data_IF_464645645860
#
_entry.id   IF_464645645860
#
_cell.length_a   1.000
_cell.length_b   1.000
_cell.length_c   1.000
_cell.angle_alpha   90.00
_cell.angle_beta   90.00
_cell.angle_gamma   90.00
#
_symmetry.space_group_name_H-M   'P 1'
#
loop_
_entity.id
_entity.type
_entity.pdbx_description
1 polymer ?
#
# COMPACT_ATOMS: atom_id res chain seq x y z
N UNK A 1 -8.72 3.59 -5.89
CA UNK A 1 -7.88 4.04 -7.02
C UNK A 1 -9.03 3.93 -7.70
N UNK A 2 -8.58 5.57 -8.52
CA UNK A 2 -9.23 6.29 -9.52
C UNK A 2 -9.54 4.90 -10.70
N UNK A 3 -10.51 5.45 -11.54
CA UNK A 3 -11.15 4.83 -12.71
C UNK A 3 -9.78 5.72 -13.96
N UNK A 4 -10.07 5.22 -14.68
CA UNK A 4 -8.93 5.44 -15.83
C UNK A 4 -9.49 5.60 -16.93
N UNK A 5 -9.59 6.40 -18.19
CA UNK A 5 -9.90 6.47 -19.49
C UNK A 5 -9.10 6.03 -20.27
N UNK A 6 -9.19 5.32 -21.36
CA UNK A 6 -7.99 5.03 -22.84
C UNK A 6 -8.50 6.52 -23.31
N UNK A 7 -7.25 7.21 -24.03
CA UNK A 7 -7.28 8.59 -24.32
C UNK A 7 -7.98 7.65 -26.39
N UNK A 8 -7.93 6.93 -25.97
CA UNK A 8 -7.93 6.49 -27.80
C UNK A 8 -9.19 6.38 -27.90
N UNK A 9 -9.64 5.28 -26.75
CA UNK A 9 -11.27 4.72 -26.93
C UNK A 9 -12.05 5.08 -26.33
N UNK A 10 -11.82 5.90 -25.27
CA UNK A 10 -13.13 6.47 -24.29
C UNK A 10 -13.17 5.57 -23.34
N UNK A 11 -12.83 3.99 -23.28
CA UNK A 11 -12.98 2.92 -22.79
C UNK A 11 -12.35 2.33 -20.96
N UNK A 12 -13.18 2.27 -20.31
CA UNK A 12 -12.39 2.40 -18.48
C UNK A 12 -11.06 1.52 -18.71
N UNK A 13 -9.87 2.08 -18.37
CA UNK A 13 -8.60 0.97 -18.44
C UNK A 13 -8.28 0.98 -16.56
N UNK A 14 -7.82 0.00 -16.17
CA UNK A 14 -7.17 -0.70 -15.10
C UNK A 14 -6.08 0.39 -14.81
N UNK A 15 -5.58 0.66 -13.49
CA UNK A 15 -4.42 1.00 -12.77
C UNK A 15 -3.08 -0.38 -13.78
N UNK A 16 -3.71 -1.66 -13.49
CA UNK A 16 -2.80 -2.68 -13.47
C UNK A 16 -2.61 -2.99 -15.65
N UNK A 17 -3.66 -2.52 -15.57
CA UNK A 17 -3.86 -2.54 -17.26
C UNK A 17 -2.52 -1.86 -18.22
N UNK A 18 -1.92 -3.09 -18.82
CA UNK A 18 -0.67 -2.68 -19.90
C UNK A 18 -1.13 -2.75 -21.16
N UNK A 19 -1.99 -3.22 -21.59
CA UNK A 19 -2.95 -2.63 -22.83
C UNK A 19 -3.98 -2.28 -22.75
N UNK A 20 -4.50 -1.54 -23.75
CA UNK A 20 -6.28 -1.19 -24.15
C UNK A 20 -6.89 -1.92 -25.14
N UNK A 21 -7.57 -2.87 -24.80
CA UNK A 21 -8.40 -3.57 -25.66
C UNK A 21 -9.31 -2.71 -27.05
N UNK A 22 -9.85 -1.83 -26.62
CA UNK A 22 -10.47 -0.84 -26.92
C UNK A 22 -9.98 -0.35 -28.09
N UNK A 23 -8.62 0.00 -27.87
CA UNK A 23 -7.66 0.97 -29.12
C UNK A 23 -6.74 0.05 -29.80
N UNK A 24 -7.04 -1.53 -29.95
CA UNK A 24 -6.05 -2.65 -31.13
C UNK A 24 -4.97 -3.20 -30.07
N UNK A 25 -5.33 -3.22 -28.48
CA UNK A 25 -4.30 -3.25 -27.96
C UNK A 25 -2.83 -2.24 -27.58
N UNK A 26 -3.23 -1.39 -27.86
CA UNK A 26 -2.22 -0.19 -27.65
C UNK A 26 -1.62 -0.37 -26.45
N UNK A 27 -0.42 -0.26 -26.47
CA UNK A 27 0.26 -0.21 -24.90
C UNK A 27 -0.08 0.82 -23.97
N UNK A 28 -0.69 0.83 -22.29
CA UNK A 28 -0.47 1.63 -21.36
C UNK A 28 0.58 1.81 -20.91
N UNK A 29 0.40 3.02 -20.52
CA UNK A 29 1.42 3.68 -19.32
C UNK A 29 0.82 4.56 -18.27
N UNK A 30 1.77 4.62 -16.93
CA UNK A 30 1.53 5.22 -16.01
C UNK A 30 1.77 5.77 -15.86
N UNK A 31 1.25 7.62 -15.72
CA UNK A 31 2.31 8.62 -15.30
C UNK A 31 2.13 9.18 -14.19
N UNK A 32 3.03 9.33 -13.40
CA UNK A 32 3.57 9.41 -12.07
C UNK A 32 3.32 11.01 -11.50
N UNK A 33 3.61 11.81 -12.20
CA UNK A 33 3.46 13.35 -12.11
C UNK A 33 2.03 13.52 -12.01
N UNK A 34 1.13 13.02 -12.65
CA UNK A 34 -0.04 13.48 -12.79
C UNK A 34 -1.30 12.73 -11.95
N UNK A 35 -0.25 11.02 -11.96
CA UNK A 35 -1.16 9.98 -11.58
C UNK A 35 -2.02 9.62 -12.37
N UNK A 36 -1.80 9.47 -13.71
CA UNK A 36 -2.88 9.43 -14.76
C UNK A 36 -2.22 7.97 -15.91
N UNK A 37 -3.09 7.42 -16.26
CA UNK A 37 -3.08 6.38 -16.84
C UNK A 37 -3.34 6.70 -18.48
N UNK A 38 -2.35 6.35 -19.71
CA UNK A 38 -2.65 6.56 -20.47
C UNK A 38 -2.62 5.60 -21.69
N UNK A 39 -3.18 5.36 -23.01
CA UNK A 39 -3.08 4.96 -24.23
C UNK A 39 -1.95 5.15 -24.77
N UNK A 40 -0.55 4.62 -25.36
CA UNK A 40 0.52 5.01 -26.33
C UNK A 40 0.66 4.94 -27.65
N UNK A 41 1.52 5.58 -28.40
CA UNK A 41 1.56 5.96 -29.35
C UNK A 41 2.94 5.55 -29.71
N UNK A 42 3.87 4.44 -30.47
CA UNK A 42 5.16 4.29 -30.89
C UNK A 42 6.03 5.60 -31.34
N UNK A 43 6.84 6.05 -30.86
CA UNK A 43 7.87 7.02 -31.76
C UNK A 43 8.64 6.03 -32.52
N UNK A 44 9.66 5.47 -32.11
CA UNK A 44 10.07 3.68 -31.87
C UNK A 44 10.46 2.74 -31.31
N UNK A 45 11.52 2.19 -31.57
CA UNK A 45 11.07 0.91 -30.58
C UNK A 45 11.12 0.96 -29.14
N UNK A 46 11.86 1.89 -28.52
CA UNK A 46 12.18 2.59 -27.53
C UNK A 46 11.33 3.18 -26.80
N UNK A 47 11.14 4.70 -27.32
CA UNK A 47 10.39 5.32 -26.99
C UNK A 47 9.12 5.67 -27.83
N UNK A 48 7.59 6.39 -26.43
CA UNK A 48 6.34 6.49 -26.54
C UNK A 48 5.90 7.75 -26.90
N UNK A 49 4.96 8.00 -27.42
CA UNK A 49 4.35 9.55 -26.99
C UNK A 49 2.57 9.39 -26.72
N UNK A 50 2.25 10.19 -26.12
CA UNK A 50 0.88 9.85 -25.41
C UNK A 50 0.30 11.41 -25.96
N UNK A 51 -0.87 10.65 -26.64
CA UNK A 51 -1.72 11.70 -27.77
C UNK A 51 -1.85 12.95 -26.99
N UNK A 52 -2.25 13.32 -25.52
CA UNK A 52 -3.06 14.33 -24.97
C UNK A 52 -1.65 15.06 -24.40
N UNK A 53 -0.16 14.52 -24.81
CA UNK A 53 0.64 15.72 -24.22
C UNK A 53 1.89 16.04 -25.45
N UNK A 54 1.61 16.27 -25.96
CA UNK A 54 2.24 16.93 -27.20
C UNK A 54 3.59 17.12 -26.70
N UNK A 55 4.69 17.07 -27.69
CA UNK A 55 6.30 17.11 -27.44
C UNK A 55 7.36 16.50 -26.84
N UNK A 56 6.46 15.80 -25.39
CA UNK A 56 7.28 14.61 -24.75
C UNK A 56 7.04 13.30 -25.53
N UNK A 57 7.81 12.63 -24.83
CA UNK A 57 8.79 11.28 -24.97
C UNK A 57 9.01 10.37 -24.27
N UNK A 58 8.16 9.20 -23.74
CA UNK A 58 8.34 8.55 -22.69
C UNK A 58 8.76 7.21 -23.06
N UNK A 59 9.32 6.37 -22.19
CA UNK A 59 10.19 5.16 -22.02
C UNK A 59 9.03 4.67 -20.88
N UNK A 60 9.16 2.95 -20.90
CA UNK A 60 9.11 1.99 -20.01
C UNK A 60 10.01 1.78 -19.29
N UNK A 61 9.76 1.58 -17.70
CA UNK A 61 10.77 0.87 -16.81
C UNK A 61 11.41 0.04 -17.26
N UNK A 62 12.66 -0.23 -16.81
CA UNK A 62 13.56 -1.13 -17.43
C UNK A 62 13.15 -2.89 -16.79
N UNK A 63 12.47 -2.62 -15.76
CA UNK A 63 11.64 -3.55 -14.76
C UNK A 63 10.21 -4.37 -15.84
N UNK A 64 10.14 -3.37 -16.69
CA UNK A 64 8.80 -4.59 -17.20
C UNK A 64 8.39 -5.51 -17.48
N UNK A 65 9.99 -6.15 -18.31
CA UNK A 65 9.43 -7.82 -18.33
C UNK A 65 9.71 -8.45 -17.52
N UNK A 66 10.08 -7.98 -16.79
CA UNK A 66 10.68 -8.43 -14.84
C UNK A 66 9.41 -8.77 -14.02
N UNK A 67 8.62 -7.24 -14.03
CA UNK A 67 7.36 -7.43 -12.51
C UNK A 67 6.17 -7.23 -13.15
N UNK A 68 6.55 -6.83 -14.80
CA UNK A 68 5.11 -6.35 -15.52
C UNK A 68 4.89 -4.82 -15.26
N UNK A 69 5.65 -3.90 -14.99
CA UNK A 69 5.62 -2.44 -15.20
C UNK A 69 4.86 -1.72 -16.10
N UNK A 70 3.95 -1.28 -15.73
CA UNK A 70 3.33 -0.32 -16.84
C UNK A 70 3.66 1.05 -16.68
N UNK A 71 4.59 1.69 -15.24
CA UNK A 71 5.18 3.07 -15.44
C UNK A 71 6.49 3.50 -16.12
N UNK A 72 5.67 4.66 -16.62
CA UNK A 72 6.81 5.70 -17.69
C UNK A 72 7.59 6.31 -16.96
N UNK A 73 8.80 6.54 -17.41
CA UNK A 73 9.91 7.49 -17.23
C UNK A 73 9.77 8.34 -18.56
N UNK A 74 9.90 9.29 -17.99
CA UNK A 74 10.46 10.47 -19.11
C UNK A 74 11.97 10.40 -19.92
N UNK A 75 11.78 10.62 -21.38
CA UNK A 75 12.94 10.20 -22.11
C UNK A 75 14.14 10.77 -22.27
N UNK A 76 14.23 11.95 -21.07
CA UNK A 76 15.02 12.91 -20.61
C UNK A 76 15.40 12.75 -18.93
N UNK A 77 15.01 11.44 -18.55
CA UNK A 77 15.28 11.30 -17.03
C UNK A 77 16.47 10.43 -16.80
N UNK A 78 17.38 10.86 -16.32
CA UNK A 78 18.75 9.81 -16.10
C UNK A 78 18.68 8.48 -15.72
N UNK A 79 17.56 8.22 -14.95
CA UNK A 79 17.22 7.11 -14.29
C UNK A 79 16.38 6.32 -15.02
N UNK A 80 17.35 4.69 -15.24
CA UNK A 80 16.67 3.99 -16.26
C UNK A 80 15.24 3.08 -15.49
N UNK A 81 14.80 3.16 -14.38
CA UNK A 81 13.74 2.75 -13.43
C UNK A 81 12.78 3.68 -13.36
N UNK A 82 11.46 3.48 -13.20
CA UNK A 82 10.56 4.08 -12.83
C UNK A 82 10.60 4.31 -10.75
N UNK A 83 9.85 5.49 -10.62
CA UNK A 83 9.66 5.53 -8.81
C UNK A 83 9.92 4.88 -8.14
N UNK A 84 8.67 3.47 -8.23
CA UNK A 84 8.98 2.17 -7.28
C UNK A 84 10.62 1.86 -7.19
N UNK A 85 10.62 1.33 -8.66
CA UNK A 85 11.42 0.69 -8.72
C UNK A 85 13.45 0.70 -8.48
N UNK A 86 13.12 2.68 -8.27
CA UNK A 86 14.52 2.99 -7.84
C UNK A 86 14.91 3.02 -6.37
N UNK A 87 13.73 2.61 -5.34
CA UNK A 87 14.07 2.10 -3.75
C UNK A 87 14.59 0.68 -3.54
N UNK A 88 14.42 -0.26 -5.12
CA UNK A 88 14.48 -1.67 -4.72
C UNK A 88 16.13 -1.87 -5.01
N UNK A 89 17.05 -2.27 -3.74
CA UNK A 89 18.99 -2.69 -3.67
C UNK A 89 18.88 -4.65 -3.80
N UNK A 90 18.18 -4.73 -3.33
CA UNK A 90 17.99 -6.93 -3.36
C UNK A 90 16.85 -7.11 -4.15
N UNK A 91 17.43 -7.97 -5.16
CA UNK A 91 16.12 -8.60 -5.81
C UNK A 91 16.18 -9.97 -6.26
N UNK A 92 15.11 -10.61 -5.53
CA UNK A 92 15.31 -12.13 -5.80
C UNK A 92 15.63 -13.04 -7.17
N UNK A 93 15.81 -13.79 -8.23
CA UNK A 93 16.53 -14.49 -8.83
C UNK A 93 15.02 -14.71 -10.09
N UNK A 94 15.51 -14.31 -11.18
CA UNK A 94 14.53 -14.24 -12.19
C UNK A 94 14.68 -15.41 -13.15
N UNK A 95 15.32 -16.26 -12.59
CA UNK A 95 15.67 -17.74 -13.83
C UNK A 95 14.38 -18.47 -13.45
N UNK A 96 13.90 -18.87 -12.62
CA UNK A 96 12.69 -19.69 -12.74
C UNK A 96 11.39 -18.74 -13.07
N UNK A 97 10.13 -19.54 -13.61
CA UNK A 97 8.85 -18.99 -13.66
C UNK A 97 8.55 -18.51 -12.90
N UNK A 98 8.60 -19.06 -11.93
CA UNK A 98 7.70 -18.83 -9.83
C UNK A 98 8.54 -17.71 -9.67
N UNK A 99 9.68 -17.25 -9.91
CA UNK A 99 10.27 -16.40 -9.40
C UNK A 99 9.90 -14.87 -10.04
N UNK A 100 9.78 -15.13 -11.23
CA UNK A 100 8.85 -13.93 -12.17
C UNK A 100 7.54 -13.58 -11.40
N UNK A 101 6.83 -14.72 -11.33
CA UNK A 101 5.72 -14.50 -11.04
C UNK A 101 5.51 -13.94 -10.03
N UNK A 102 6.54 -14.03 -8.85
CA UNK A 102 6.76 -13.42 -7.47
C UNK A 102 7.38 -12.10 -7.67
N UNK A 103 8.12 -11.80 -8.27
CA UNK A 103 8.11 -10.19 -8.57
C UNK A 103 7.21 -9.83 -9.43
N UNK A 104 6.05 -10.42 -10.21
CA UNK A 104 5.28 -9.60 -11.17
C UNK A 104 4.21 -9.03 -9.57
N UNK A 105 4.04 -10.10 -8.89
CA UNK A 105 3.41 -9.94 -7.73
C UNK A 105 3.63 -8.64 -6.92
N UNK A 106 4.98 -8.85 -5.99
CA UNK A 106 5.76 -7.84 -5.79
C UNK A 106 5.47 -6.31 -5.94
N UNK A 107 6.36 -6.44 -7.42
CA UNK A 107 6.17 -5.07 -7.88
C UNK A 107 4.87 -4.44 -8.02
N UNK A 108 4.01 -5.32 -8.51
CA UNK A 108 2.59 -4.84 -8.34
C UNK A 108 1.82 -4.41 -7.13
N UNK A 109 2.28 -5.02 -6.27
CA UNK A 109 1.99 -4.21 -4.80
C UNK A 109 2.76 -3.05 -3.92
N UNK A 110 3.78 -2.84 -4.74
CA UNK A 110 4.58 -1.89 -4.56
C UNK A 110 4.65 -0.58 -5.30
N UNK A 111 3.89 -1.19 -6.73
CA UNK A 111 3.16 0.32 -7.71
C UNK A 111 2.08 0.98 -6.34
N UNK A 112 1.29 0.06 -6.15
CA UNK A 112 -0.09 0.38 -5.30
C UNK A 112 0.63 1.11 -4.43
N UNK A 113 1.30 0.70 -3.75
CA UNK A 113 1.62 1.55 -2.11
C UNK A 113 2.24 2.91 -2.66
N UNK A 114 3.57 3.24 -3.94
CA UNK A 114 3.82 4.08 -4.47
C UNK A 114 2.70 4.72 -4.95
N UNK A 115 1.50 4.52 -5.25
CA UNK A 115 0.45 4.93 -5.44
C UNK A 115 0.15 5.87 -4.57
N UNK A 116 -0.07 5.32 -3.61
CA UNK A 116 -1.38 5.85 -2.21
C UNK A 116 0.04 7.26 -1.74
N UNK A 117 1.38 6.73 -2.13
CA UNK A 117 2.58 7.72 -1.00
C UNK A 117 2.52 9.06 -2.11
N UNK A 118 2.28 9.03 -3.53
CA UNK A 118 2.40 9.92 -4.25
C UNK A 118 1.23 10.78 -3.99
N UNK A 119 -0.47 10.05 -4.30
CA UNK A 119 -1.41 10.80 -4.37
C UNK A 119 -2.17 11.03 -2.87
N UNK A 120 -1.13 11.34 -1.78
CA UNK A 120 -1.17 11.51 -0.08
C UNK A 120 -0.26 12.74 -0.39
N UNK A 121 0.92 12.88 -1.63
CA UNK A 121 1.72 13.93 -1.52
C UNK A 121 2.86 13.79 -0.22
N UNK A 122 3.18 12.72 0.26
CA UNK A 122 3.78 12.33 1.76
C UNK A 122 5.90 12.26 1.00
N UNK A 123 6.37 12.79 1.62
CA UNK A 123 7.81 12.78 1.40
C UNK A 123 8.30 11.49 1.43
N UNK A 124 9.30 10.85 1.09
CA UNK A 124 10.19 9.62 0.45
C UNK A 124 11.33 9.51 -0.12
N UNK A 125 11.99 10.17 1.13
CA UNK A 125 13.43 10.31 0.23
C UNK A 125 14.42 8.59 0.60
N UNK A 126 15.03 8.91 -0.63
CA UNK A 126 15.84 7.11 -0.77
C UNK A 126 17.13 7.58 -0.44
N UNK A 127 18.18 6.38 -0.16
CA UNK A 127 19.24 6.07 0.16
C UNK A 127 20.24 7.46 -0.37
N UNK A 128 19.87 7.92 -1.29
CA UNK A 128 20.74 9.16 -1.98
C UNK A 128 20.37 10.87 -1.21
N UNK A 129 19.01 10.71 -1.04
CA UNK A 129 19.02 11.83 -0.35
C UNK A 129 19.22 11.51 1.95
N UNK A 130 18.74 10.53 1.86
CA UNK A 130 19.12 10.29 3.38
C UNK A 130 19.91 8.89 3.38
N UNK A 131 21.02 8.87 3.39
CA UNK A 131 21.76 7.93 3.72
C UNK A 131 22.26 6.41 4.71
N UNK A 132 21.13 6.94 5.79
CA UNK A 132 20.70 6.24 6.86
C UNK A 132 19.88 6.34 7.44
N UNK A 133 18.95 6.86 7.22
CA UNK A 133 17.03 6.31 7.22
C UNK A 133 16.63 6.48 6.07
N UNK A 134 17.12 6.82 4.56
CA UNK A 134 16.60 6.78 3.64
C UNK A 134 15.57 5.58 3.23
N UNK A 135 14.45 5.14 2.49
CA UNK A 135 13.58 4.10 1.79
C UNK A 135 14.42 3.20 1.40
N UNK A 136 14.68 2.38 1.45
CA UNK A 136 15.01 1.43 0.44
C UNK A 136 14.59 -0.41 0.97
N UNK A 137 13.99 -0.92 -0.23
CA UNK A 137 13.74 -2.18 -0.08
C UNK A 137 14.50 -3.69 -0.76
N UNK A 138 14.53 -4.45 -0.29
CA UNK A 138 15.79 -5.77 -0.38
C UNK A 138 13.87 -6.84 -0.27
N UNK A 139 14.16 -7.54 -1.29
CA UNK A 139 12.79 -8.44 -1.78
C UNK A 139 13.86 -9.61 -1.68
N UNK A 140 13.83 -10.56 -0.42
CA UNK A 140 14.82 -11.83 -0.01
C UNK A 140 14.28 -12.93 -0.31
N UNK A 141 15.04 -13.95 -1.03
CA UNK A 141 14.90 -15.40 -1.01
C UNK A 141 15.31 -16.06 0.19
N UNK A 142 14.15 -17.29 0.17
CA UNK A 142 14.65 -18.36 1.51
C UNK A 142 16.12 -18.45 1.09
N UNK A 143 17.09 -19.18 2.30
CA UNK A 143 18.23 -20.11 1.93
C UNK A 143 17.99 -20.90 2.95
N UNK A 144 19.17 -21.91 2.45
CA UNK A 144 18.92 -23.55 3.32
C UNK A 144 20.75 -23.80 4.19
N UNK A 145 20.37 -24.47 5.15
CA UNK A 145 21.18 -24.34 6.01
C UNK A 145 22.28 -25.90 5.02
N UNK A 146 23.60 -25.95 5.96
CA UNK A 146 24.13 -26.82 5.49
C UNK A 146 23.59 -28.56 5.55
N UNK A 147 22.63 -28.66 6.06
CA UNK A 147 21.77 -29.67 5.73
C UNK A 147 20.57 -30.16 4.94
N UNK A 148 20.91 -29.28 4.22
CA UNK A 148 19.39 -28.42 3.19
C UNK A 148 18.04 -28.21 3.95
N UNK A 149 17.69 -28.03 5.01
CA UNK A 149 17.23 -27.27 5.64
C UNK A 149 16.34 -25.99 5.59
N UNK A 150 15.57 -25.47 4.86
CA UNK A 150 14.95 -24.21 4.81
C UNK A 150 15.45 -23.07 6.04
N UNK A 151 15.77 -22.11 5.43
CA UNK A 151 15.51 -20.87 6.37
C UNK A 151 15.16 -19.95 5.88
N UNK A 152 13.97 -19.27 6.66
CA UNK A 152 12.73 -18.54 5.86
C UNK A 152 13.62 -16.88 5.92
N UNK A 153 13.50 -16.25 5.02
CA UNK A 153 13.91 -14.89 4.99
C UNK A 153 12.92 -14.26 5.86
N UNK A 154 13.57 -13.19 6.96
CA UNK A 154 12.55 -12.51 7.32
C UNK A 154 12.51 -11.13 7.14
N UNK A 155 10.37 -10.93 7.06
CA UNK A 155 10.24 -9.60 7.02
C UNK A 155 10.48 -8.41 7.75
N UNK A 156 10.31 -7.43 7.36
CA UNK A 156 10.34 -5.91 8.57
C UNK A 156 11.23 -5.15 8.77
N UNK A 157 11.13 -4.20 9.50
CA UNK A 157 11.83 -2.53 8.95
C UNK A 157 13.04 -2.50 9.71
N UNK A 158 14.15 -1.96 9.30
CA UNK A 158 15.27 -1.48 10.28
C UNK A 158 15.74 -0.55 9.36
N UNK A 159 15.83 0.95 10.42
CA UNK A 159 16.33 2.29 9.62
C UNK A 159 16.24 2.65 8.17
N UNK A 160 15.23 2.78 7.80
CA UNK A 160 14.35 2.83 6.23
C UNK A 160 14.66 1.81 5.01
N UNK A 161 15.20 0.61 5.69
CA UNK A 161 15.08 -0.56 5.09
C UNK A 161 13.53 -0.99 5.21
N UNK A 162 13.20 -1.67 4.54
CA UNK A 162 12.26 -2.60 4.69
C UNK A 162 12.33 -4.22 3.69
N UNK A 163 12.93 -5.15 4.65
CA UNK A 163 12.79 -6.17 3.90
C UNK A 163 11.38 -7.50 4.04
N UNK A 164 11.39 -7.88 3.03
CA UNK A 164 10.19 -8.50 2.52
C UNK A 164 10.54 -10.21 2.29
N UNK A 165 10.54 -11.11 2.41
CA UNK A 165 10.34 -12.27 2.23
C UNK A 165 9.66 -12.66 0.72
N UNK A 166 10.33 -12.39 -0.22
CA UNK A 166 10.15 -13.26 -1.67
C UNK A 166 8.66 -14.20 -1.83
N UNK A 167 8.55 -14.80 -0.43
CA UNK A 167 8.08 -16.51 -0.67
C UNK A 167 6.53 -16.09 -0.43
N UNK A 168 6.78 -14.81 0.38
CA UNK A 168 5.60 -14.18 0.69
C UNK A 168 3.95 -13.94 -0.58
N UNK A 169 4.78 -13.49 -1.50
CA UNK A 169 4.01 -13.75 -2.90
C UNK A 169 3.30 -14.68 -3.38
N UNK A 170 3.51 -15.77 -2.65
CA UNK A 170 2.70 -17.16 -2.56
C UNK A 170 1.68 -16.85 -2.07
N UNK A 171 0.78 -17.50 -2.74
CA UNK A 171 -0.40 -17.85 -1.55
C UNK A 171 -0.72 -18.36 -0.72
N UNK A 172 -0.12 -19.68 -0.87
CA UNK A 172 -0.26 -20.31 0.09
C UNK A 172 0.74 -20.58 0.81
N UNK A 173 1.34 -20.04 0.81
CA UNK A 173 3.02 -19.63 2.14
C UNK A 173 2.19 -18.53 2.86
N UNK A 174 1.40 -17.65 2.04
CA UNK A 174 0.79 -16.49 2.54
C UNK A 174 -0.08 -16.56 3.44
N UNK A 175 -0.99 -17.43 3.36
CA UNK A 175 -2.32 -18.17 3.69
C UNK A 175 -2.13 -19.14 4.91
N UNK A 176 -1.06 -20.24 4.56
CA UNK A 176 -0.24 -20.80 6.06
C UNK A 176 0.13 -19.85 7.09
N UNK A 177 0.56 -19.00 6.90
CA UNK A 177 0.82 -17.69 7.74
C UNK A 177 0.14 -17.18 8.44
N UNK A 178 -0.71 -16.78 7.58
CA UNK A 178 -2.61 -16.10 8.10
C UNK A 178 -2.80 -17.11 9.14
N UNK A 179 -3.01 -18.45 8.97
CA UNK A 179 -3.72 -19.26 9.64
C UNK A 179 -3.00 -19.15 10.96
N UNK A 180 -1.30 -19.54 10.62
CA UNK A 180 -0.76 -20.30 12.06
C UNK A 180 -1.10 -19.09 12.93
N UNK A 181 -1.09 -17.26 12.60
CA UNK A 181 -0.97 -16.25 13.53
C UNK A 181 -2.29 -15.67 13.85
N UNK A 182 -3.69 -16.71 13.25
CA UNK A 182 -4.65 -16.50 13.47
C UNK A 182 -4.99 -15.08 13.09
N UNK A 183 -4.11 -14.71 12.22
CA UNK A 183 -5.17 -13.42 11.67
C UNK A 183 -6.31 -13.15 10.75
N UNK A 184 -7.40 -12.34 10.92
CA UNK A 184 -8.63 -12.57 9.38
C UNK A 184 -8.01 -12.07 8.35
N UNK A 185 -6.96 -11.21 8.21
CA UNK A 185 -6.47 -10.69 7.12
C UNK A 185 -5.29 -10.88 7.30
N UNK A 186 -4.62 -11.26 5.87
CA UNK A 186 -3.24 -11.10 5.51
C UNK A 186 -2.94 -10.92 3.62
N UNK A 187 -2.31 -9.62 3.19
CA UNK A 187 -2.06 -9.37 1.53
C UNK A 187 -0.87 -9.21 1.90
N UNK A 188 -0.39 -8.88 0.73
CA UNK A 188 1.48 -8.39 0.74
C UNK A 188 0.79 -7.07 0.15
N UNK A 189 0.32 -6.25 -0.69
CA UNK A 189 -0.15 -5.01 -0.09
C UNK A 189 -0.38 -4.29 1.47
N UNK A 190 -0.99 -5.29 1.73
CA UNK A 190 -1.66 -4.93 3.57
C UNK A 190 0.11 -4.48 4.07
N UNK A 191 1.10 -5.85 3.49
CA UNK A 191 2.10 -5.71 4.64
C UNK A 191 3.23 -4.95 4.30
N UNK A 192 3.27 -4.25 3.03
CA UNK A 192 3.95 -3.40 2.15
C UNK A 192 3.36 -2.08 2.86
N UNK A 193 1.99 -1.59 3.35
CA UNK A 193 1.40 -0.96 3.70
C UNK A 193 1.58 -0.77 5.36
N UNK A 194 2.05 -1.77 6.18
CA UNK A 194 2.52 -1.77 7.61
C UNK A 194 3.97 -1.25 7.90
N UNK A 195 4.93 -2.27 7.05
CA UNK A 195 6.32 -1.82 6.72
C UNK A 195 6.55 -0.39 6.83
N UNK A 196 5.64 0.24 5.42
CA UNK A 196 6.01 1.49 5.25
C UNK A 196 5.71 2.26 6.28
N UNK A 197 4.56 2.24 7.29
CA UNK A 197 4.01 2.75 8.56
C UNK A 197 5.31 2.77 9.39
N UNK A 198 6.23 2.03 9.96
CA UNK A 198 6.78 1.94 10.27
C UNK A 198 8.03 3.24 10.46
N UNK A 199 8.61 3.36 8.72
CA UNK A 199 9.03 4.18 8.02
C UNK A 199 8.58 5.90 8.37
N UNK A 200 7.27 5.75 7.95
CA UNK A 200 6.86 6.86 8.10
C UNK A 200 6.79 7.75 9.67
N UNK A 201 6.45 6.94 10.65
CA UNK A 201 6.63 6.95 12.17
C UNK A 201 8.32 7.62 12.37
N UNK A 202 9.34 6.97 11.78
CA UNK A 202 10.69 7.20 12.19
C UNK A 202 11.06 8.52 11.49
N UNK A 203 10.20 8.91 10.32
CA UNK A 203 10.86 10.13 9.38
C UNK A 203 9.50 11.22 9.72
N UNK A 204 8.19 11.50 10.57
CA UNK A 204 7.21 12.18 10.20
C UNK A 204 7.05 12.06 11.64
N UNK A 205 7.16 11.11 12.56
CA UNK A 205 7.22 11.32 14.27
C UNK A 205 8.06 11.39 14.97
N UNK A 206 8.94 10.63 15.32
CA UNK A 206 9.91 10.27 15.37
C UNK A 206 10.60 11.23 16.16
N UNK A 207 10.85 12.68 15.25
CA UNK A 207 11.76 13.52 15.68
C UNK A 207 10.61 15.05 15.65
N UNK A 208 9.54 15.11 15.43
CA UNK A 208 8.88 16.11 15.24
C UNK A 208 7.87 16.63 16.53
N UNK A 209 6.91 17.62 16.06
CA UNK A 209 6.22 18.25 17.95
C UNK A 209 5.10 17.52 18.02
N UNK A 210 4.51 16.24 17.51
CA UNK A 210 3.82 15.46 17.43
C UNK A 210 4.34 13.73 18.31
N UNK A 211 5.73 13.81 18.65
CA UNK A 211 6.01 12.66 19.13
C UNK A 211 4.86 12.39 20.38
N UNK A 212 4.97 13.78 21.20
CA UNK A 212 4.13 14.01 22.62
C UNK A 212 2.74 13.26 22.22
N UNK A 213 2.14 13.94 21.13
CA UNK A 213 0.71 12.84 21.23
C UNK A 213 0.78 11.71 20.75
N UNK A 214 1.59 11.28 19.98
CA UNK A 214 1.88 9.73 19.15
C UNK A 214 1.96 8.76 20.81
N UNK A 215 2.89 9.61 21.78
CA UNK A 215 2.59 8.66 22.51
C UNK A 215 1.51 8.42 23.70
N UNK A 216 1.26 9.93 23.66
CA UNK A 216 -0.14 9.25 24.38
C UNK A 216 -1.69 8.88 23.81
N UNK A 217 -1.59 7.82 22.32
CA UNK A 217 -2.68 8.06 21.67
C UNK A 217 -2.11 6.42 21.80
N UNK A 218 -0.90 6.20 21.15
CA UNK A 218 -0.08 4.54 21.17
C UNK A 218 0.47 4.07 21.82
N UNK A 219 1.11 4.70 22.95
CA UNK A 219 1.64 4.25 24.17
C UNK A 219 3.45 4.68 23.36
N UNK A 220 4.78 4.15 24.96
CA UNK A 220 5.90 4.20 24.20
C UNK A 220 6.20 3.40 23.70
N UNK A 221 6.89 4.18 22.22
CA UNK A 221 7.41 3.26 21.40
C UNK A 221 8.97 2.58 21.82
N UNK A 222 9.25 2.93 22.65
CA UNK A 222 11.09 2.87 23.37
C UNK A 222 10.82 1.33 24.56
N UNK A 223 9.73 1.13 24.81
CA UNK A 223 9.12 -0.49 25.24
C UNK A 223 10.28 -1.43 24.74
N UNK A 224 10.24 -2.44 25.61
CA UNK A 224 11.15 -3.38 24.94
C UNK A 224 10.09 -4.44 24.03
N UNK A 225 10.46 -3.94 22.67
CA UNK A 225 10.20 -4.57 21.66
C UNK A 225 10.31 -6.47 21.69
N UNK A 226 10.93 -6.99 21.96
CA UNK A 226 11.28 -8.13 21.85
C UNK A 226 10.76 -8.78 23.70
N UNK A 227 10.66 -8.46 24.54
CA UNK A 227 9.62 -8.84 25.64
C UNK A 227 8.01 -8.86 25.16
N UNK A 228 7.81 -7.93 24.75
CA UNK A 228 6.38 -7.46 24.15
C UNK A 228 6.12 -8.28 22.96
N UNK A 229 6.92 -8.90 22.21
CA UNK A 229 6.36 -9.99 21.06
C UNK A 229 6.48 -11.12 21.79
N UNK A 230 7.48 -11.57 22.54
CA UNK A 230 7.60 -13.00 23.38
C UNK A 230 6.27 -12.97 24.03
N UNK A 231 5.56 -12.11 25.05
CA UNK A 231 4.45 -11.93 26.23
C UNK A 231 3.47 -11.98 25.01
N UNK A 232 3.45 -11.47 24.05
CA UNK A 232 2.04 -11.61 22.46
C UNK A 232 1.75 -13.33 22.47
N UNK A 233 3.24 -13.73 22.22
CA UNK A 233 3.01 -15.18 21.92
C UNK A 233 2.67 -16.21 22.37
N UNK A 234 3.36 -16.00 24.14
CA UNK A 234 3.25 -16.49 25.61
C UNK A 234 1.84 -16.62 25.67
N UNK A 235 1.01 -15.49 25.52
CA UNK A 235 0.08 -14.68 26.75
C UNK A 235 -1.32 -14.32 25.62
N UNK A 236 -0.93 -13.93 24.47
CA UNK A 236 -2.25 -14.05 23.32
C UNK A 236 -2.29 -11.78 23.68
N UNK A 237 -3.47 -11.89 23.16
CA UNK A 237 -3.87 -10.32 23.17
C UNK A 237 -4.29 -9.43 24.72
N UNK A 238 -4.50 -8.69 25.22
CA UNK A 238 -5.36 -8.42 25.98
C UNK A 238 -6.56 -8.89 25.48
N UNK A 239 -7.54 -9.14 27.07
CA UNK A 239 -9.31 -9.21 26.39
C UNK A 239 -10.08 -8.22 25.96
N UNK A 240 -9.71 -7.24 26.38
CA UNK A 240 -10.30 -6.14 25.59
C UNK A 240 -9.83 -5.67 24.38
N UNK A 241 -8.65 -6.24 24.14
CA UNK A 241 -7.86 -5.60 22.40
C UNK A 241 -9.19 -4.64 21.48
N UNK A 242 -10.44 -5.84 21.44
CA UNK A 242 -11.12 -5.26 20.23
C UNK A 242 -11.56 -3.34 20.43
N UNK A 243 -11.75 -2.90 21.89
CA UNK A 243 -12.61 -1.46 22.28
C UNK A 243 -11.10 -0.99 22.42
N UNK A 244 -9.95 -0.74 22.01
CA UNK A 244 -8.36 -0.26 22.14
C UNK A 244 -7.83 -0.32 20.41
N UNK A 245 -7.52 -1.21 19.94
CA UNK A 245 -6.65 -1.72 18.73
C UNK A 245 -7.51 -2.33 18.10
N UNK A 246 -6.99 -1.98 16.42
CA UNK A 246 -7.40 -2.48 15.45
C UNK A 246 -7.36 -3.84 14.87
N UNK A 247 -6.53 -4.70 15.19
CA UNK A 247 -6.27 -6.20 15.09
C UNK A 247 -5.31 -6.31 16.34
N UNK A 248 -5.40 -7.45 16.47
CA UNK A 248 -4.63 -8.35 17.94
C UNK A 248 -3.13 -7.94 17.64
N UNK A 249 -2.40 -7.83 16.58
CA UNK A 249 -1.44 -7.94 16.33
C UNK A 249 -1.22 -6.00 16.97
N UNK A 250 -1.92 -5.42 16.44
CA UNK A 250 -1.38 -3.68 17.25
C UNK A 250 -1.26 -3.66 18.82
N UNK A 251 -2.22 -4.58 19.08
CA UNK A 251 -2.11 -4.86 20.91
C UNK A 251 -0.93 -5.55 21.35
N UNK A 252 0.28 -5.91 20.85
CA UNK A 252 1.49 -6.25 21.15
C UNK A 252 2.73 -5.49 21.28
N UNK A 253 2.55 -3.90 20.57
CA UNK A 253 3.92 -3.18 20.58
C UNK A 253 3.37 -1.54 20.32
N UNK A 254 3.67 -0.65 20.94
CA UNK A 254 3.53 0.82 20.20
C UNK A 254 3.44 1.19 18.74
N UNK A 255 5.02 0.58 18.22
CA UNK A 255 5.22 0.79 16.92
C UNK A 255 4.39 -0.14 15.99
N UNK A 256 4.12 -1.28 16.13
CA UNK A 256 2.99 -2.28 15.42
C UNK A 256 1.46 -1.79 15.55
N UNK A 257 1.31 -0.83 16.64
CA UNK A 257 -0.35 -0.11 16.72
C UNK A 257 0.03 0.43 15.64
N UNK A 258 1.16 1.33 15.47
CA UNK A 258 0.69 2.46 14.71
C UNK A 258 0.87 2.12 12.96
N UNK A 259 1.90 1.62 13.15
CA UNK A 259 2.20 0.88 11.57
C UNK A 259 0.78 0.10 10.93
N UNK A 260 -0.04 -0.82 12.13
CA UNK A 260 -1.16 -1.68 11.62
C UNK A 260 -2.70 -0.48 11.34
N UNK A 261 -2.24 0.50 12.02
CA UNK A 261 -3.48 2.02 11.83
C UNK A 261 -2.92 3.01 10.67
N UNK A 262 -1.65 2.77 10.36
CA UNK A 262 -1.33 3.60 8.85
C UNK A 262 -1.52 2.72 8.34
N UNK A 263 -2.10 1.33 7.87
CA UNK A 263 -1.74 -0.10 6.85
C UNK A 263 -3.38 0.43 6.40
N UNK A 264 -4.37 0.68 7.68
CA UNK A 264 -5.81 0.44 7.54
C UNK A 264 -6.10 1.92 7.43
N UNK A 265 -5.29 2.56 7.48
CA UNK A 265 -5.76 4.22 6.93
C UNK A 265 -5.53 3.75 5.60
N UNK A 266 -4.63 3.44 4.55
CA UNK A 266 -4.14 3.66 3.77
C UNK A 266 -5.29 2.56 3.14
N UNK A 267 -5.77 1.31 3.42
CA UNK A 267 -6.60 0.88 2.94
C UNK A 267 -8.37 1.32 2.53
N UNK A 268 -8.43 2.08 3.83
CA UNK A 268 -9.79 3.04 3.87
C UNK A 268 -9.91 4.24 2.82
N UNK A 269 -8.40 4.69 2.66
CA UNK A 269 -8.48 6.04 2.07
C UNK A 269 -8.66 5.30 0.05
N UNK A 270 -8.06 4.50 -0.38
CA UNK A 270 -7.58 3.51 -1.53
C UNK A 270 -9.19 2.62 -1.73
N UNK A 271 -9.84 2.12 -0.92
CA UNK A 271 -11.27 2.12 -1.20
C UNK A 271 -12.24 2.69 -1.45
N UNK A 272 -11.95 4.24 -0.53
CA UNK A 272 -13.17 5.20 -0.92
C UNK A 272 -13.16 5.93 -2.22
N UNK A 273 -11.44 6.26 -2.91
CA UNK A 273 -10.94 6.80 -3.42
C UNK A 273 -11.56 5.81 -4.89
N UNK A 274 -11.73 4.38 -5.11
CA UNK A 274 -12.44 3.34 -5.95
C UNK A 274 -14.17 3.62 -5.24
N UNK A 275 -14.97 3.29 -4.48
CA UNK A 275 -16.39 3.77 -4.06
C UNK A 275 -16.60 4.83 -5.26
N UNK A 276 -16.13 5.80 -4.45
CA UNK A 276 -16.08 7.15 -5.48
C UNK A 276 -15.95 7.11 -6.83
N UNK A 277 -15.18 6.64 -7.66
CA UNK A 277 -14.47 6.45 -8.79
C UNK A 277 -15.76 5.80 -9.27
N UNK A 278 -16.37 4.82 -8.93
CA UNK A 278 -17.54 3.92 -9.29
C UNK A 278 -18.91 4.67 -9.19
N UNK A 279 -18.99 5.70 -8.59
CA UNK A 279 -20.48 6.60 -7.95
C UNK A 279 -20.98 5.19 -6.83
N UNK A 280 -19.99 4.48 -5.91
CA UNK A 280 -21.23 3.78 -5.38
C UNK A 280 -22.12 4.22 -4.07
N UNK A 281 -22.94 3.59 -4.14
CA UNK A 281 -23.75 4.82 -3.02
C UNK A 281 -24.88 3.23 -2.42
N UNK A 282 -24.93 3.36 -1.04
CA UNK A 282 -25.34 2.74 -0.23
C UNK A 282 -26.70 2.99 0.04
N UNK A 283 -27.75 2.61 0.29
CA UNK A 283 -29.28 3.02 0.06
C UNK A 283 -29.95 1.78 0.87
N UNK A 284 -29.87 1.38 1.95
CA UNK A 284 -30.72 0.66 3.01
C UNK A 284 -31.94 1.17 2.82
N UNK A 285 -33.14 -0.19 2.60
CA UNK A 285 -34.31 0.01 2.69
C UNK A 285 -34.82 -0.09 4.12
N UNK A 286 -33.92 -0.66 4.85
CA UNK A 286 -34.47 -0.16 6.54
C UNK A 286 -33.08 0.15 7.52
N UNK A 287 -32.53 0.29 7.22
CA UNK A 287 -31.11 0.80 8.19
C UNK A 287 -30.65 2.11 7.57
N UNK A 288 -31.39 3.47 7.86
CA UNK A 288 -30.88 4.68 6.91
C UNK A 288 -29.82 5.26 7.42
N UNK A 289 -29.62 4.98 8.96
CA UNK A 289 -28.00 5.05 9.55
C UNK A 289 -27.17 4.55 8.50
N UNK A 290 -27.08 3.38 7.43
CA UNK A 290 -25.98 3.07 6.80
C UNK A 290 -26.14 3.60 5.40
N UNK A 291 -26.79 4.71 5.23
CA UNK A 291 -26.32 5.34 3.82
C UNK A 291 -25.25 6.25 3.98
N UNK A 292 -24.71 5.94 2.75
CA UNK A 292 -23.59 6.77 2.60
C UNK A 292 -23.18 7.19 0.78
N UNK A 293 -22.51 7.66 0.60
CA UNK A 293 -21.82 8.03 -0.67
C UNK A 293 -20.56 8.75 -0.91
N UNK A 294 -19.23 8.61 -1.36
CA UNK A 294 -18.28 9.36 -1.17
C UNK A 294 -18.31 10.14 -1.95
N UNK A 295 -18.39 11.64 -1.60
CA UNK A 295 -18.60 12.83 -1.99
C UNK A 295 -17.70 13.94 -2.24
N UNK A 296 -16.76 13.28 -1.30
CA UNK A 296 -15.12 14.27 -1.01
C UNK A 296 -14.02 12.99 -1.56
N UNK A 297 -12.91 13.81 -1.61
CA UNK A 297 -11.63 13.33 -1.99
C UNK A 297 -11.13 12.65 -0.55
N UNK A 298 -11.09 11.27 -0.54
CA UNK A 298 -10.70 10.50 0.45
C UNK A 298 -9.38 10.99 0.86
N UNK A 299 -8.56 10.87 0.19
CA UNK A 299 -7.25 11.39 0.24
C UNK A 299 -7.02 12.75 0.65
N UNK A 300 -7.63 13.98 0.90
CA UNK A 300 -7.97 15.09 0.92
C UNK A 300 -9.26 15.30 1.94
N UNK A 301 -9.38 14.27 3.14
CA UNK A 301 -10.23 14.02 3.62
C UNK A 301 -10.15 14.93 5.38
N UNK A 302 -11.27 15.87 5.65
CA UNK A 302 -11.05 16.47 6.84
C UNK A 302 -10.94 16.18 8.55
N UNK A 303 -11.36 14.77 8.24
CA UNK A 303 -10.91 14.01 9.65
C UNK A 303 -11.12 12.48 9.48
N UNK A 304 -10.55 11.80 10.34
CA UNK A 304 -10.65 10.30 10.14
C UNK A 304 -11.92 10.00 10.05
N UNK A 305 -13.30 10.65 11.46
CA UNK A 305 -14.30 10.30 11.22
C UNK A 305 -15.35 10.30 9.75
N UNK A 306 -14.51 11.47 9.31
CA UNK A 306 -15.63 11.49 7.62
C UNK A 306 -15.27 10.45 7.03
N UNK A 307 -13.74 9.86 7.02
CA UNK A 307 -13.76 8.37 6.52
C UNK A 307 -14.60 7.33 6.97
N UNK A 308 -14.51 7.79 8.23
CA UNK A 308 -15.26 6.18 8.94
C UNK A 308 -16.96 5.88 8.67
N UNK A 309 -17.34 7.87 8.64
CA UNK A 309 -18.52 7.40 8.77
C UNK A 309 -18.77 7.25 7.32
N UNK A 310 -18.11 7.58 5.88
CA UNK A 310 -18.24 6.66 4.21
C UNK A 310 -17.79 5.15 4.29
N UNK A 311 -16.65 4.88 4.94
CA UNK A 311 -16.32 3.51 5.41
C UNK A 311 -17.25 2.19 5.69
N UNK A 312 -17.59 2.47 6.82
CA UNK A 312 -18.54 1.77 7.54
C UNK A 312 -19.54 1.11 6.97
N UNK A 313 -20.55 2.27 6.43
CA UNK A 313 -21.56 1.14 5.43
C UNK A 313 -21.25 -0.01 4.03
N UNK A 314 -20.04 0.92 3.58
CA UNK A 314 -19.42 0.58 2.07
C UNK A 314 -19.07 -1.05 2.84
N UNK A 315 -17.96 -1.28 3.36
CA UNK A 315 -17.25 -2.13 4.27
C UNK A 315 -18.52 -2.99 4.69
N UNK A 316 -19.42 -2.72 4.98
CA UNK A 316 -20.28 -3.65 5.39
C UNK A 316 -21.18 -4.32 4.27
N UNK A 317 -21.39 -3.22 3.49
CA UNK A 317 -22.02 -3.88 2.30
C UNK A 317 -21.48 -4.94 1.35
N UNK A 318 -19.96 -4.53 0.86
CA UNK A 318 -18.93 -5.39 0.70
C UNK A 318 -18.73 -6.67 1.34
N UNK A 319 -18.78 -6.68 2.57
CA UNK A 319 -18.40 -8.33 3.09
C UNK A 319 -19.84 -9.14 2.96
N UNK A 320 -21.38 -8.34 3.25
CA UNK A 320 -22.35 -9.28 2.81
C UNK A 320 -22.34 -9.58 1.45
N UNK A 321 -21.94 -9.14 0.50
CA UNK A 321 -21.53 -9.42 -1.02
C UNK A 321 -20.58 -10.22 -0.58
N UNK A 322 -19.48 -10.91 -0.12
CA UNK A 322 -18.92 -11.38 -0.13
C UNK A 322 -19.15 -12.84 0.42
N UNK A 323 -19.74 -12.19 1.61
CA UNK A 323 -20.50 -13.88 2.00
C UNK A 323 -21.51 -14.64 1.45
N UNK A 324 -22.76 -13.13 0.68
CA UNK A 324 -23.26 -13.93 -0.51
C UNK A 324 -22.41 -15.13 -1.29
N UNK A 325 -21.30 -14.72 -2.10
CA UNK A 325 -20.76 -15.59 -2.66
C UNK A 325 -19.68 -16.74 -2.00
N UNK A 326 -19.72 -17.25 -0.53
CA UNK A 326 -19.52 -18.27 0.37
C UNK A 326 -17.65 -17.69 0.43
N UNK A 327 -17.95 -16.29 0.14
CA UNK A 327 -16.27 -16.00 0.52
C UNK A 327 -16.48 -15.22 2.21
N UNK A 328 -15.01 -15.09 2.60
CA UNK A 328 -14.50 -14.35 3.56
C UNK A 328 -14.98 -13.10 3.68
N UNK A 329 -14.95 -11.87 4.63
CA UNK A 329 -15.38 -10.74 4.30
C UNK A 329 -14.15 -10.45 4.24
N UNK A 330 -14.09 -9.15 3.06
CA UNK A 330 -13.04 -8.05 2.30
C UNK A 330 -12.62 -7.63 3.73
N UNK A 331 -13.32 -6.81 4.44
CA UNK A 331 -12.86 -5.78 5.55
C UNK A 331 -13.42 -6.51 7.13
N UNK A 332 -12.67 -7.32 7.84
CA UNK A 332 -13.35 -7.92 8.97
C UNK A 332 -13.37 -7.17 10.18
N UNK A 333 -12.58 -5.83 10.53
CA UNK A 333 -12.37 -5.18 11.59
C UNK A 333 -12.93 -4.34 11.76
N UNK A 334 -13.34 -4.18 13.27
CA UNK A 334 -14.26 -3.23 13.73
C UNK A 334 -13.68 -1.93 13.83
N UNK A 335 -13.79 -0.10 14.18
CA UNK A 335 -13.21 0.69 14.28
C UNK A 335 -13.83 1.05 15.50
N UNK A 336 -13.43 1.08 16.64
CA UNK A 336 -14.08 1.44 17.75
C UNK A 336 -12.97 2.96 17.97
N UNK A 337 -13.54 4.18 19.53
CA UNK A 337 -13.56 5.36 19.08
C UNK A 337 -11.91 5.10 19.56
N UNK A 338 -11.43 4.46 20.58
CA UNK A 338 -9.92 5.08 19.96
C UNK A 338 -8.97 4.80 19.07
N UNK A 339 -9.32 3.81 18.32
CA UNK A 339 -8.82 3.53 16.81
C UNK A 339 -9.47 4.45 16.15
N UNK A 340 -10.51 5.38 15.96
CA UNK A 340 -11.02 6.40 15.42
C UNK A 340 -9.82 7.93 15.88
N UNK A 341 -9.01 7.72 16.64
CA UNK A 341 -8.47 8.75 17.09
C UNK A 341 -7.17 8.58 16.36
N UNK A 342 -6.72 7.70 16.76
CA UNK A 342 -5.34 6.80 16.05
C UNK A 342 -5.44 7.62 14.62
N UNK A 343 -6.34 6.90 14.19
CA UNK A 343 -6.61 7.12 12.96
C UNK A 343 -6.46 8.58 12.18
N UNK A 344 -7.59 9.53 12.86
CA UNK A 344 -7.42 11.23 13.12
C UNK A 344 -5.56 11.31 13.08
N UNK A 345 -5.23 10.93 13.97
CA UNK A 345 -3.81 11.32 14.41
C UNK A 345 -3.20 10.90 13.02
N UNK A 346 -3.34 9.91 12.47
CA UNK A 346 -2.59 9.54 11.21
C UNK A 346 -3.24 10.80 10.05
N UNK A 347 -4.42 10.72 9.67
CA UNK A 347 -5.01 11.96 8.81
C UNK A 347 -4.31 13.37 9.23
N UNK A 348 -3.90 13.91 10.02
CA UNK A 348 -3.43 15.20 10.29
C UNK A 348 -2.00 15.07 10.09
N UNK A 349 -1.33 14.41 10.83
CA UNK A 349 0.15 13.90 10.19
C UNK A 349 0.57 14.16 8.86
N UNK A 350 -0.22 12.99 7.80
CA UNK A 350 -0.28 13.11 6.51
C UNK A 350 -0.70 14.60 5.96
N UNK A 351 -1.81 15.28 6.25
CA UNK A 351 -2.06 16.96 5.87
C UNK A 351 -0.66 17.80 5.98
N UNK A 352 -0.27 17.42 7.26
CA UNK A 352 0.91 18.64 8.22
C UNK A 352 2.18 18.36 6.94
N UNK A 353 2.33 16.84 6.98
CA UNK A 353 3.37 16.41 6.13
C UNK A 353 3.55 16.26 4.83
N UNK A 354 2.90 16.65 3.94
CA UNK A 354 2.32 16.68 2.18
C UNK A 354 3.61 17.65 1.71
N UNK A 355 4.48 17.44 1.30
CA UNK A 355 5.18 18.57 0.09
C UNK A 355 4.20 18.87 -1.27
N UNK A 356 4.65 20.12 -1.41
CA UNK A 356 3.53 20.93 -2.53
C UNK A 356 4.83 20.55 -3.62
N UNK A 357 5.90 20.60 -3.91
CA UNK A 357 6.90 20.12 -4.38
C UNK A 357 7.20 18.25 -5.09
N UNK A 358 7.08 18.26 -6.11
CA UNK A 358 7.50 16.38 -6.45
C UNK A 358 9.58 16.61 -5.89
N UNK A 359 9.18 15.68 -5.15
CA UNK A 359 10.62 15.15 -4.63
C UNK A 359 10.88 14.10 -5.22
N UNK A 360 10.25 13.53 -6.91
CA UNK A 360 10.93 12.27 -7.07
C UNK A 360 11.03 12.83 -8.34
#
# INVERSE_FOLDING_TARGET
MRLFECDISGLPIYFENTVSIGAGNAPVGFVADTLTLHSLQPIDDELWSIPSREGESWRFCNNRAIDGSNWLIRSDDPHAFAIPARYNRAMPSTQSAEDRERLHKIGSAQRHLFYSILRLGLPCPGRDVDAQHGLVFDFLQDSSDSDGKLIPAMTGHEDGLISLRAAEADDDVREAVRVSMGEPYRTLLGHFRHEIGHFYFQQLVARSDMLAEARALFGDERDDYAAALKRNYEKGPPLDWPEHFISTYASCHPSEDFAECWAHYFHIVDTLESARAFGLSIDPKTHQDLEAQVRFDPYRAASAQQLVDAWVPISLALNTFQRSMGQADIYPFVLPVPVIEKLDFINRLIAKSRCNDAWW
#
